data_IF_602615469107
#
_entry.id   IF_602615469107
#
_cell.length_a   1.000
_cell.length_b   1.000
_cell.length_c   1.000
_cell.angle_alpha   90.00
_cell.angle_beta   90.00
_cell.angle_gamma   90.00
#
_symmetry.space_group_name_H-M   'P 1'
#
loop_
_entity.id
_entity.type
_entity.pdbx_description
1 polymer ?
#
# COMPACT_ATOMS: atom_id res chain seq x y z
N UNK A 1 1.94 5.46 -10.77
CA UNK A 1 0.38 4.84 -10.54
C UNK A 1 -0.65 5.03 -11.74
N UNK A 2 -1.19 4.28 -11.85
CA UNK A 2 -1.92 4.46 -13.45
C UNK A 2 -3.51 4.72 -13.47
N UNK A 3 -3.98 5.15 -12.20
CA UNK A 3 -5.19 5.41 -12.41
C UNK A 3 -6.91 4.65 -12.54
N UNK A 4 -5.88 3.42 -13.28
CA UNK A 4 -7.18 2.38 -13.69
C UNK A 4 -7.53 1.18 -12.24
N UNK A 5 -6.97 1.56 -11.46
CA UNK A 5 -7.26 0.40 -10.23
C UNK A 5 -8.06 1.08 -9.28
N UNK A 6 -8.93 0.97 -8.80
CA UNK A 6 -9.65 1.42 -7.21
C UNK A 6 -9.78 0.89 -6.73
N UNK A 7 -10.22 1.41 -5.48
CA UNK A 7 -10.49 0.09 -4.31
C UNK A 7 -11.02 -0.70 -4.17
N UNK A 8 -12.30 -0.83 -4.75
CA UNK A 8 -13.24 -1.52 -5.52
C UNK A 8 -12.62 -2.70 -6.32
N UNK A 9 -11.97 -2.07 -7.24
CA UNK A 9 -11.36 -3.30 -8.47
C UNK A 9 -10.57 -4.48 -7.65
N UNK A 10 -9.52 -3.74 -6.79
CA UNK A 10 -8.67 -4.41 -6.09
C UNK A 10 -9.29 -5.43 -5.17
N UNK A 11 -10.26 -4.94 -4.29
CA UNK A 11 -11.11 -5.37 -3.64
C UNK A 11 -11.30 -6.71 -4.27
N UNK A 12 -12.26 -6.40 -5.50
CA UNK A 12 -13.10 -7.10 -6.52
C UNK A 12 -11.80 -8.66 -6.76
N UNK A 13 -10.71 -8.28 -7.43
CA UNK A 13 -9.58 -9.07 -7.94
C UNK A 13 -9.21 -9.77 -6.81
N UNK A 14 -8.90 -9.58 -5.39
CA UNK A 14 -8.86 -10.84 -4.79
C UNK A 14 -9.82 -11.44 -4.19
N UNK A 15 -10.66 -11.22 -4.65
CA UNK A 15 -11.97 -11.96 -4.47
C UNK A 15 -12.16 -13.08 -5.37
N UNK A 16 -11.74 -12.69 -6.36
CA UNK A 16 -11.57 -13.69 -7.88
C UNK A 16 -10.31 -14.76 -7.11
N UNK A 17 -9.61 -13.92 -6.89
CA UNK A 17 -8.01 -14.66 -7.65
C UNK A 17 -6.99 -14.63 -5.66
N UNK A 18 -7.53 -15.03 -5.06
CA UNK A 18 -6.20 -15.03 -3.49
C UNK A 18 -4.95 -15.29 -3.48
N UNK A 19 -4.58 -15.98 -4.26
CA UNK A 19 -3.35 -16.01 -4.62
C UNK A 19 -2.71 -14.44 -5.83
N UNK A 20 -3.90 -14.13 -6.22
CA UNK A 20 -3.82 -12.61 -7.25
C UNK A 20 -2.45 -11.21 -6.63
N UNK A 21 -2.31 -10.38 -7.43
CA UNK A 21 -1.38 -9.14 -7.15
C UNK A 21 -1.75 -8.76 -6.25
N UNK A 22 -3.23 -8.27 -6.12
CA UNK A 22 -4.14 -7.66 -4.97
C UNK A 22 -4.22 -8.28 -3.70
N UNK A 23 -3.49 -7.97 -2.79
CA UNK A 23 -3.80 -8.77 -1.54
C UNK A 23 -4.36 -7.75 -0.05
N UNK A 24 -5.28 -8.05 0.76
CA UNK A 24 -6.12 -7.16 1.47
C UNK A 24 -4.62 -6.62 2.89
N UNK A 25 -4.88 -5.19 2.74
CA UNK A 25 -3.96 -5.08 4.07
C UNK A 25 -4.92 -4.00 5.00
N UNK A 26 -4.96 -4.85 6.72
CA UNK A 26 -5.64 -4.32 7.85
C UNK A 26 -4.45 -2.89 7.87
N UNK A 27 -6.20 -1.65 8.32
CA UNK A 27 -5.45 -0.55 8.61
C UNK A 27 -5.04 -0.64 10.13
N UNK A 28 -4.23 -1.23 10.78
CA UNK A 28 -4.03 -1.26 12.31
C UNK A 28 -2.62 -1.05 12.54
N UNK A 29 -2.33 -0.55 13.86
CA UNK A 29 -1.62 -0.06 14.11
C UNK A 29 -1.21 1.46 13.49
N UNK A 30 -1.75 2.25 13.58
CA UNK A 30 -1.70 3.66 13.66
C UNK A 30 -0.38 4.13 13.92
N UNK A 31 0.46 5.22 13.52
CA UNK A 31 1.84 5.66 13.34
C UNK A 31 1.61 6.99 13.86
N UNK A 32 0.99 7.81 12.84
CA UNK A 32 1.03 9.42 12.57
C UNK A 32 -0.36 9.27 11.56
N UNK A 33 -1.72 9.85 11.98
CA UNK A 33 -3.07 10.29 11.38
C UNK A 33 -2.70 10.89 10.01
N UNK A 34 -2.09 12.25 10.49
CA UNK A 34 -1.88 13.35 9.53
C UNK A 34 -0.99 12.99 8.23
N UNK A 35 0.03 11.78 8.72
CA UNK A 35 0.90 11.49 7.41
C UNK A 35 0.29 10.20 6.70
N UNK A 36 -0.71 9.74 7.53
CA UNK A 36 -1.29 8.10 6.97
C UNK A 36 -0.39 7.05 7.23
N UNK A 37 0.29 7.25 8.34
CA UNK A 37 1.37 6.42 8.76
C UNK A 37 0.79 4.90 9.66
N UNK A 38 0.81 3.46 9.03
CA UNK A 38 0.57 2.74 9.70
C UNK A 38 1.97 1.44 9.84
N UNK A 39 1.70 0.45 11.11
CA UNK A 39 3.03 -0.66 10.83
C UNK A 39 2.27 -1.56 9.79
N UNK A 40 0.80 -2.13 10.10
CA UNK A 40 0.94 -2.57 9.02
C UNK A 40 0.96 -2.62 7.72
N UNK A 41 1.10 -1.36 6.83
CA UNK A 41 1.07 -0.82 5.69
C UNK A 41 2.63 -0.76 5.56
N UNK A 42 3.31 -0.56 6.41
CA UNK A 42 4.71 -0.48 6.16
C UNK A 42 5.67 -1.89 6.27
N UNK A 43 4.72 -2.59 6.81
CA UNK A 43 5.14 -4.29 6.83
C UNK A 43 4.69 -4.70 5.04
N UNK A 44 3.42 -4.63 4.78
CA UNK A 44 3.39 -4.83 3.72
C UNK A 44 3.76 -4.65 2.70
N UNK A 45 4.71 -3.02 2.76
CA UNK A 45 5.11 -2.72 1.39
C UNK A 45 6.52 -3.27 1.74
N UNK A 46 7.47 -3.32 2.62
CA UNK A 46 8.58 -4.42 2.87
C UNK A 46 8.83 -5.62 2.37
N UNK A 47 7.76 -6.30 2.94
CA UNK A 47 7.46 -7.93 2.49
C UNK A 47 7.22 -7.80 0.54
N UNK A 48 6.25 -6.70 0.31
CA UNK A 48 6.01 -6.61 -0.84
C UNK A 48 7.33 -6.22 -2.19
N UNK A 49 8.32 -5.63 -1.31
CA UNK A 49 9.25 -4.86 -2.17
C UNK A 49 10.50 -5.62 -2.04
N UNK A 50 10.41 -6.72 -0.91
CA UNK A 50 11.91 -7.54 -0.73
C UNK A 50 12.50 -6.47 0.10
N UNK A 51 12.24 -5.48 0.79
CA UNK A 51 12.91 -4.64 2.03
C UNK A 51 13.35 -3.50 1.51
N UNK A 52 13.14 -3.06 0.12
CA UNK A 52 13.41 -1.79 -1.08
C UNK A 52 12.96 -0.63 -0.14
N UNK A 53 11.60 -1.29 0.23
CA UNK A 53 11.27 0.46 1.27
C UNK A 53 10.64 -0.16 2.04
N UNK A 54 10.89 0.43 3.33
CA UNK A 54 10.33 -0.38 4.71
C UNK A 54 9.20 0.64 5.16
N UNK A 55 8.85 1.93 4.95
CA UNK A 55 8.12 2.26 5.12
C UNK A 55 7.60 3.58 4.08
N UNK A 56 6.07 3.62 4.36
CA UNK A 56 5.41 4.69 3.64
C UNK A 56 4.25 5.64 3.81
N UNK A 57 4.22 6.90 3.40
CA UNK A 57 3.26 7.92 3.83
C UNK A 57 2.10 7.76 3.32
N UNK A 58 0.55 7.64 3.62
CA UNK A 58 -0.08 7.80 2.53
C UNK A 58 -0.49 9.15 2.13
N UNK A 59 -0.14 10.05 2.55
CA UNK A 59 -1.04 11.59 2.37
C UNK A 59 0.32 12.62 2.55
N UNK A 60 1.83 12.43 2.56
CA UNK A 60 2.78 13.40 2.17
C UNK A 60 3.34 13.15 0.93
N UNK A 61 3.82 14.36 0.27
CA UNK A 61 4.72 14.19 -0.85
C UNK A 61 6.25 14.17 -0.34
N UNK A 62 6.08 15.01 0.78
CA UNK A 62 7.61 15.04 1.31
C UNK A 62 8.27 14.27 1.85
N UNK A 63 7.63 13.19 2.93
CA UNK A 63 8.06 12.39 3.47
C UNK A 63 7.58 10.78 3.23
N UNK A 64 8.64 9.68 2.86
CA UNK A 64 8.67 8.36 2.80
C UNK A 64 7.30 8.50 1.50
N UNK A 65 7.12 9.25 0.39
CA UNK A 65 6.43 9.25 -0.64
C UNK A 65 5.89 7.94 -1.02
N UNK A 66 5.09 7.63 -1.95
CA UNK A 66 4.21 6.21 -2.21
C UNK A 66 5.86 6.25 -3.35
N UNK A 67 5.90 5.24 -4.33
CA UNK A 67 7.04 5.01 -5.45
C UNK A 67 6.16 4.85 -6.56
N UNK A 68 6.94 4.92 -7.59
CA UNK A 68 6.13 4.77 -8.87
C UNK A 68 6.80 3.97 -9.81
N UNK A 69 6.10 2.57 -10.48
CA UNK A 69 6.65 2.33 -11.58
C UNK A 69 7.11 2.63 -13.13
N UNK A 70 6.03 3.71 -13.90
CA UNK A 70 6.37 3.81 -14.84
C UNK A 70 4.95 4.48 -15.80
N UNK A 71 3.78 3.58 -15.46
CA UNK A 71 2.32 3.89 -15.86
C UNK A 71 1.59 5.09 -14.71
#
# INVERSE_FOLDING_TARGET
LCGAVRWLDAKATYQLSPTGPNQPIPKEGLIDERLGAYTEVNKAVAEATHGAVTDVTLYSLVENPMTSCGC
#
